data_IF_065158792572
#
_entry.id   IF_065158792572
#
_cell.length_a   1.000
_cell.length_b   1.000
_cell.length_c   1.000
_cell.angle_alpha   90.00
_cell.angle_beta   90.00
_cell.angle_gamma   90.00
#
_symmetry.space_group_name_H-M   'P 1'
#
loop_
_entity.id
_entity.type
_entity.pdbx_description
1 polymer ?
#
# COMPACT_ATOMS: atom_id res chain seq x y z
N UNK A 1 -52.13 -37.03 11.35
CA UNK A 1 -51.48 -36.10 11.23
C UNK A 1 -50.34 -35.90 10.57
N UNK A 2 -50.00 -35.19 9.44
CA UNK A 2 -48.34 -34.99 9.53
C UNK A 2 -48.04 -33.50 8.72
N UNK A 3 -47.13 -33.38 10.33
CA UNK A 3 -46.65 -31.93 9.85
C UNK A 3 -45.58 -31.95 9.07
N UNK A 4 -46.14 -31.24 8.00
CA UNK A 4 -44.73 -31.15 7.07
C UNK A 4 -43.82 -29.59 8.11
N UNK A 5 -42.80 -29.74 7.85
CA UNK A 5 -41.56 -28.83 8.66
C UNK A 5 -41.28 -28.87 7.26
N UNK A 6 -41.76 -27.27 7.29
CA UNK A 6 -40.89 -26.83 5.99
C UNK A 6 -39.29 -26.12 6.34
N UNK A 7 -38.59 -26.57 6.01
CA UNK A 7 -36.96 -26.52 6.31
C UNK A 7 -36.81 -25.08 5.72
N UNK A 8 -36.38 -23.89 6.88
CA UNK A 8 -36.03 -22.88 5.85
C UNK A 8 -34.58 -22.50 5.69
N UNK A 9 -34.04 -23.14 4.33
CA UNK A 9 -32.94 -23.32 3.78
C UNK A 9 -32.75 -21.67 3.77
N UNK A 10 -32.33 -20.94 4.81
CA UNK A 10 -31.39 -19.72 4.60
C UNK A 10 -30.23 -19.77 3.85
N UNK A 11 -30.34 -19.32 2.38
CA UNK A 11 -29.39 -19.12 1.76
C UNK A 11 -28.16 -17.88 2.11
N UNK A 12 -27.40 -18.22 2.77
CA UNK A 12 -26.31 -16.93 3.00
C UNK A 12 -25.96 -16.13 1.68
N UNK A 13 -26.24 -15.70 1.56
CA UNK A 13 -25.39 -15.37 0.38
C UNK A 13 -24.04 -14.38 0.76
N UNK A 14 -23.14 -15.29 0.29
CA UNK A 14 -21.96 -15.02 0.42
C UNK A 14 -21.75 -13.31 -0.47
N UNK A 15 -21.72 -12.25 0.57
CA UNK A 15 -21.54 -10.99 -0.53
C UNK A 15 -19.87 -11.04 -0.54
N UNK A 16 -18.88 -11.49 -0.83
CA UNK A 16 -17.67 -11.05 -0.73
C UNK A 16 -18.07 -9.50 -1.51
N UNK A 17 -17.59 -8.70 -0.70
CA UNK A 17 -17.11 -7.53 -0.70
C UNK A 17 -15.77 -7.40 -1.38
N UNK A 18 -15.60 -6.63 -2.22
CA UNK A 18 -14.14 -6.61 -2.86
C UNK A 18 -13.62 -5.60 -2.35
N UNK A 19 -13.01 -5.63 -0.63
CA UNK A 19 -12.30 -4.26 -0.30
C UNK A 19 -11.13 -4.59 -1.35
N UNK A 20 -11.26 -3.13 -1.77
CA UNK A 20 -9.76 -2.23 -1.91
C UNK A 20 -9.35 -2.43 -1.08
N UNK A 21 -8.23 -3.14 -0.41
CA UNK A 21 -7.09 -2.31 0.16
C UNK A 21 -6.76 -1.01 0.29
N UNK A 22 -6.87 -0.13 1.09
CA UNK A 22 -7.08 1.24 1.04
C UNK A 22 -5.80 2.14 1.26
N UNK A 23 -5.20 2.64 0.68
CA UNK A 23 -3.59 3.50 1.35
C UNK A 23 -4.22 4.38 2.63
N UNK A 24 -3.03 3.50 3.38
CA UNK A 24 -3.34 4.59 4.28
C UNK A 24 -2.46 5.76 4.59
N UNK A 25 -2.87 6.95 5.17
CA UNK A 25 -1.77 7.62 5.35
C UNK A 25 -1.19 7.95 7.04
N UNK A 26 -0.05 8.06 6.63
CA UNK A 26 1.06 8.09 7.58
C UNK A 26 0.57 9.09 8.68
N UNK A 27 0.32 8.04 10.03
CA UNK A 27 1.02 9.37 11.07
C UNK A 27 1.94 8.92 12.13
N UNK A 28 2.37 9.42 12.64
CA UNK A 28 3.64 8.72 13.49
C UNK A 28 3.96 7.48 14.28
N UNK A 29 4.67 6.71 13.81
CA UNK A 29 4.69 5.48 14.64
C UNK A 29 4.06 4.14 13.81
N UNK A 30 3.45 4.95 12.55
CA UNK A 30 2.62 3.82 12.11
C UNK A 30 3.10 3.16 11.04
N UNK A 31 4.37 3.48 10.55
CA UNK A 31 5.31 2.44 9.64
C UNK A 31 6.01 1.54 10.85
N UNK A 32 6.61 1.71 12.07
CA UNK A 32 7.28 0.82 12.71
C UNK A 32 6.07 -0.42 13.78
N UNK A 33 5.15 0.58 14.13
CA UNK A 33 4.17 -0.54 14.16
C UNK A 33 3.97 -1.59 13.23
N UNK A 34 3.55 -1.29 11.99
CA UNK A 34 3.18 -2.63 10.83
C UNK A 34 4.41 -3.33 10.65
N UNK A 35 5.77 -2.97 10.85
CA UNK A 35 6.75 -3.84 10.26
C UNK A 35 6.96 -4.44 11.65
N UNK A 36 6.62 -4.03 12.51
CA UNK A 36 7.27 -4.91 13.86
C UNK A 36 5.66 -6.09 14.53
N UNK A 37 4.33 -5.71 13.55
CA UNK A 37 3.61 -6.62 13.08
C UNK A 37 3.66 -7.88 11.97
N UNK A 38 5.10 -7.65 11.55
CA UNK A 38 5.11 -8.23 10.69
C UNK A 38 5.06 -8.02 8.72
N UNK A 39 4.28 -7.30 8.96
CA UNK A 39 3.86 -6.82 7.43
C UNK A 39 4.84 -6.45 6.81
N UNK A 40 4.89 -6.51 5.53
CA UNK A 40 5.03 -5.58 4.28
C UNK A 40 4.82 -4.41 3.72
N UNK A 41 5.56 -3.38 3.63
CA UNK A 41 4.83 -2.12 3.39
C UNK A 41 5.52 -1.79 1.92
N UNK A 42 4.75 -0.70 1.27
CA UNK A 42 4.89 0.06 0.03
C UNK A 42 5.24 1.31 0.68
N UNK A 43 6.04 2.71 0.60
CA UNK A 43 5.70 3.61 1.50
C UNK A 43 6.09 4.40 -0.57
N UNK A 44 4.85 5.38 0.00
CA UNK A 44 5.02 6.81 -1.37
C UNK A 44 5.38 7.77 -0.25
N UNK A 45 6.34 8.42 -0.34
CA UNK A 45 6.77 10.46 -0.29
C UNK A 45 6.85 10.62 -1.04
N UNK A 46 4.79 11.68 -0.80
CA UNK A 46 4.51 12.38 -2.11
C UNK A 46 3.76 14.03 -1.31
N UNK A 47 4.14 14.81 -2.44
CA UNK A 47 2.88 15.94 -2.28
C UNK A 47 1.99 16.35 -3.28
N UNK A 48 0.91 16.68 -2.44
CA UNK A 48 -0.12 16.97 -2.97
C UNK A 48 -0.18 17.68 -4.86
N UNK A 49 0.69 18.58 -4.67
CA UNK A 49 1.32 19.89 -5.36
C UNK A 49 2.53 19.29 -7.00
N UNK A 50 2.59 17.99 -6.39
CA UNK A 50 3.85 17.03 -7.24
C UNK A 50 3.42 16.58 -8.44
N UNK A 51 3.78 16.78 -9.45
CA UNK A 51 3.26 16.09 -10.72
C UNK A 51 3.79 14.51 -11.41
N UNK A 52 5.42 14.41 -10.80
CA UNK A 52 5.72 13.06 -10.39
C UNK A 52 5.19 12.35 -9.68
N UNK A 53 4.58 12.93 -8.67
CA UNK A 53 4.04 12.15 -7.66
C UNK A 53 2.76 11.65 -7.99
N UNK A 54 2.34 12.50 -8.62
CA UNK A 54 0.84 12.47 -9.27
C UNK A 54 0.65 10.80 -10.26
N UNK A 55 2.01 11.12 -11.57
CA UNK A 55 2.19 10.19 -12.56
C UNK A 55 2.35 8.93 -11.83
N UNK A 56 3.24 8.74 -10.74
CA UNK A 56 3.45 7.66 -10.04
C UNK A 56 2.02 7.25 -9.03
N UNK A 57 1.70 7.72 -8.77
CA UNK A 57 0.21 6.98 -8.11
C UNK A 57 -0.71 6.71 -9.39
N UNK A 58 -0.65 7.28 -10.33
CA UNK A 58 -1.56 6.98 -11.27
C UNK A 58 -1.05 5.75 -11.98
N UNK A 59 -0.35 5.32 -11.88
CA UNK A 59 0.60 4.06 -12.36
C UNK A 59 1.03 2.81 -11.18
N UNK A 60 0.80 3.17 -9.83
CA UNK A 60 0.32 2.08 -8.93
C UNK A 60 -1.03 1.64 -8.92
N UNK A 61 -1.68 2.28 -9.12
CA UNK A 61 -3.41 2.31 -8.83
C UNK A 61 -3.57 1.34 -9.66
N UNK A 62 -2.99 2.03 -11.20
CA UNK A 62 -3.45 0.71 -12.25
C UNK A 62 -2.87 -0.85 -12.12
N UNK A 63 -1.45 -0.53 -11.81
CA UNK A 63 -0.59 -1.59 -11.52
C UNK A 63 -1.74 -2.77 -10.29
N UNK A 64 -2.19 -1.90 -8.96
CA UNK A 64 -2.81 -2.93 -7.70
C UNK A 64 -4.20 -3.22 -8.58
N UNK A 65 -4.69 -2.01 -9.14
CA UNK A 65 -6.19 -2.61 -9.90
C UNK A 65 -5.95 -4.22 -10.75
N UNK A 66 -4.78 -4.19 -11.72
CA UNK A 66 -4.55 -5.26 -12.24
C UNK A 66 -3.91 -6.34 -11.80
N UNK A 67 -2.94 -6.55 -10.82
CA UNK A 67 -2.56 -7.20 -10.05
C UNK A 67 -3.30 -7.55 -8.31
N UNK A 68 -4.07 -7.84 -8.07
CA UNK A 68 -4.52 -7.68 -6.66
C UNK A 68 -3.72 -8.83 -5.48
N UNK A 69 -2.97 -9.29 -6.02
CA UNK A 69 -1.32 -9.65 -5.45
C UNK A 69 -0.56 -8.62 -4.24
N UNK A 70 -0.49 -7.83 -5.31
CA UNK A 70 0.02 -6.54 -4.30
C UNK A 70 -0.70 -6.58 -2.80
N UNK A 71 -1.81 -6.01 -3.03
CA UNK A 71 -2.83 -5.56 -1.80
C UNK A 71 -3.05 -6.79 -1.10
N UNK A 72 -3.24 -7.76 -1.54
CA UNK A 72 -2.92 -8.79 -0.83
C UNK A 72 -1.64 -9.35 0.31
N UNK A 73 -0.52 -9.04 -0.12
CA UNK A 73 0.70 -9.04 0.34
C UNK A 73 1.34 -8.14 1.13
N UNK A 74 1.03 -6.58 0.43
CA UNK A 74 1.40 -5.39 1.43
C UNK A 74 0.41 -4.33 1.82
N UNK A 75 0.93 -3.52 2.48
CA UNK A 75 0.09 -2.47 3.27
C UNK A 75 0.78 -1.28 2.33
N UNK A 76 -0.14 -0.23 2.04
CA UNK A 76 0.49 0.55 1.13
C UNK A 76 0.01 1.98 2.00
N UNK A 77 1.25 2.68 2.41
CA UNK A 77 1.53 3.99 3.23
C UNK A 77 1.96 4.98 2.17
N UNK A 78 1.28 6.45 2.18
CA UNK A 78 1.74 7.27 1.93
C UNK A 78 2.21 8.19 3.21
N UNK A 79 3.09 9.11 2.92
CA UNK A 79 3.61 10.15 4.01
C UNK A 79 3.73 11.55 2.91
N UNK A 80 2.73 12.45 3.56
CA UNK A 80 3.07 13.79 2.83
C UNK A 80 4.58 14.29 3.38
N UNK A 81 4.81 14.83 2.24
CA UNK A 81 6.20 15.46 2.34
C UNK A 81 6.17 16.57 2.86
N UNK A 82 4.96 17.45 2.80
CA UNK A 82 5.02 19.02 3.19
C UNK A 82 5.12 18.57 4.94
N UNK A 83 4.45 17.88 5.30
CA UNK A 83 4.35 17.68 6.42
C UNK A 83 5.32 17.08 7.31
N UNK A 84 5.93 15.92 6.91
CA UNK A 84 7.16 15.29 7.30
C UNK A 84 8.31 14.75 6.86
N UNK A 85 9.05 16.08 5.92
CA UNK A 85 9.94 16.37 5.48
C UNK A 85 11.35 16.31 6.70
N UNK A 86 10.56 16.77 7.32
CA UNK A 86 11.51 17.42 8.61
C UNK A 86 11.56 16.16 9.55
N UNK A 87 11.00 15.05 9.50
CA UNK A 87 10.31 14.05 10.68
C UNK A 87 11.46 12.97 10.98
N UNK A 88 11.42 12.56 11.48
CA UNK A 88 12.68 11.12 11.53
C UNK A 88 12.01 10.06 10.83
N UNK A 89 10.95 10.07 10.42
CA UNK A 89 10.25 9.18 9.12
C UNK A 89 11.00 9.16 7.91
N UNK A 90 11.57 10.37 7.09
CA UNK A 90 11.90 10.82 6.54
C UNK A 90 13.52 10.43 6.52
N UNK A 91 13.88 11.71 7.45
CA UNK A 91 15.70 12.12 7.86
C UNK A 91 16.47 10.18 8.24
N UNK A 92 16.08 9.06 8.69
CA UNK A 92 16.17 7.92 9.14
C UNK A 92 16.26 7.02 8.21
N UNK A 93 15.43 7.14 7.07
CA UNK A 93 15.94 6.69 5.74
C UNK A 93 16.38 7.48 4.58
N UNK A 94 16.77 8.21 4.87
CA UNK A 94 17.70 8.75 3.89
C UNK A 94 16.66 9.43 2.66
N UNK A 95 15.56 10.13 2.90
CA UNK A 95 14.55 9.89 1.71
C UNK A 95 15.03 11.56 0.88
N UNK A 96 15.21 11.55 -0.10
CA UNK A 96 16.30 12.45 -0.66
C UNK A 96 14.94 13.81 -1.45
N UNK A 97 13.70 13.37 -1.55
CA UNK A 97 12.89 14.40 -2.03
C UNK A 97 11.62 13.24 -1.90
N UNK A 98 10.39 13.67 -2.15
CA UNK A 98 8.77 13.34 -2.53
C UNK A 98 9.17 12.66 -3.82
N UNK A 99 8.46 11.79 -4.23
CA UNK A 99 8.39 10.98 -5.36
C UNK A 99 9.36 9.57 -4.99
N UNK A 100 9.65 9.56 -4.12
CA UNK A 100 10.47 8.24 -3.23
C UNK A 100 9.40 7.61 -3.61
N UNK A 101 9.33 5.92 -3.56
CA UNK A 101 8.84 4.71 -3.40
C UNK A 101 10.03 3.75 -2.31
N UNK A 102 9.43 3.09 -1.62
CA UNK A 102 10.22 2.04 -0.93
C UNK A 102 9.37 1.25 -0.54
N UNK A 103 9.50 -0.23 -0.69
CA UNK A 103 9.42 -1.65 -0.58
C UNK A 103 10.00 -1.58 0.97
N UNK A 104 9.29 -2.12 2.20
CA UNK A 104 10.09 -2.25 3.25
C UNK A 104 9.42 -3.56 4.05
N UNK A 105 10.36 -4.51 4.83
CA UNK A 105 9.97 -5.50 5.54
C UNK A 105 11.14 -5.94 6.80
N UNK A 106 10.55 -5.77 7.40
CA UNK A 106 11.22 -5.95 8.82
C UNK A 106 12.15 -4.75 9.24
N UNK A 107 13.69 -4.75 9.36
CA UNK A 107 14.26 -4.17 9.50
C UNK A 107 14.89 -3.60 8.12
N UNK A 108 14.65 -4.31 7.10
CA UNK A 108 15.36 -4.26 5.69
C UNK A 108 14.69 -3.27 4.49
N UNK A 109 15.10 -2.67 3.50
CA UNK A 109 14.73 -1.75 2.78
C UNK A 109 14.89 -3.02 1.58
N UNK A 110 13.92 -3.19 0.86
CA UNK A 110 13.84 -4.30 -0.31
C UNK A 110 14.48 -3.54 -1.45
N UNK A 111 14.06 -2.17 -1.78
CA UNK A 111 14.11 -1.53 -2.92
C UNK A 111 13.47 -0.39 -2.60
N UNK A 112 14.30 0.48 -3.84
CA UNK A 112 13.65 2.17 -3.83
C UNK A 112 13.60 2.34 -5.54
N UNK A 113 12.89 3.46 -5.72
CA UNK A 113 12.50 4.31 -7.12
C UNK A 113 12.79 5.31 -6.05
N UNK A 114 13.52 6.22 -7.08
CA UNK A 114 13.03 8.53 -6.71
C UNK A 114 13.23 8.64 -7.84
N UNK A 115 11.59 9.17 -7.44
CA UNK A 115 11.41 10.02 -8.96
C UNK A 115 11.15 9.36 -10.71
N UNK A 116 11.04 8.06 -10.38
CA UNK A 116 11.20 7.44 -11.79
C UNK A 116 9.56 7.29 -12.01
N UNK A 117 9.32 7.03 -12.96
CA UNK A 117 7.79 6.85 -13.64
C UNK A 117 7.39 5.60 -14.35
N UNK A 118 8.32 5.01 -14.91
CA UNK A 118 8.52 3.61 -15.63
C UNK A 118 7.55 2.96 -15.16
N UNK A 119 6.50 2.22 -15.89
CA UNK A 119 5.73 1.41 -15.40
C UNK A 119 6.30 0.05 -14.89
N UNK A 120 7.18 -0.55 -15.72
CA UNK A 120 7.84 -1.85 -15.64
C UNK A 120 9.11 -1.84 -14.40
N UNK A 121 9.46 -0.37 -13.95
CA UNK A 121 10.47 -0.28 -12.65
C UNK A 121 9.68 -0.30 -11.43
N UNK A 122 8.34 0.15 -11.72
CA UNK A 122 7.65 0.57 -10.52
C UNK A 122 6.91 -0.94 -10.19
N UNK A 123 6.27 -1.52 -11.48
CA UNK A 123 5.82 -3.08 -11.07
C UNK A 123 7.25 -3.83 -10.50
N UNK A 124 8.06 -4.19 -10.76
CA UNK A 124 9.43 -4.58 -10.25
C UNK A 124 9.59 -4.53 -8.79
N UNK A 125 9.45 -2.99 -8.65
CA UNK A 125 9.75 -2.34 -7.21
C UNK A 125 8.36 -3.64 -6.30
N UNK A 126 6.96 -3.52 -6.64
CA UNK A 126 6.22 -4.12 -6.30
C UNK A 126 6.54 -5.81 -6.05
N UNK A 127 7.21 -6.09 -7.47
CA UNK A 127 7.36 -7.14 -7.07
C UNK A 127 8.24 -8.20 -5.65
N UNK A 128 8.93 -7.16 -5.55
CA UNK A 128 10.32 -7.32 -4.19
C UNK A 128 8.99 -7.37 -3.39
N UNK A 129 8.18 -6.50 -2.85
CA UNK A 129 7.31 -7.22 -1.31
C UNK A 129 6.29 -8.45 -1.86
N UNK A 130 6.65 -9.25 -2.42
CA UNK A 130 5.95 -10.61 -2.63
C UNK A 130 6.69 -11.78 -2.12
#
# INVERSE_FOLDING_TARGET
MHRIIKGFLASLALVSSMSFAETLDYTPGLIKERLAAGETLFVDYFATWCSTCARQAGILEELRAENPVFDENMTFVKVDWDTYQGHEVTSSRNIPRRSTLLVLRGDEELGRIVAGTDPEAIKELLSKGL
#
